data_IF_573147878827
#
_entry.id   IF_573147878827
#
_cell.length_a   1.000
_cell.length_b   1.000
_cell.length_c   1.000
_cell.angle_alpha   90.00
_cell.angle_beta   90.00
_cell.angle_gamma   90.00
#
_symmetry.space_group_name_H-M   'P 1'
#
loop_
_entity.id
_entity.type
_entity.pdbx_description
1 polymer ?
#
# COMPACT_ATOMS: atom_id res chain seq x y z
N UNK A 1 21.41 22.72 0.86
CA UNK A 1 20.62 22.11 0.29
C UNK A 1 18.41 22.19 1.36
N UNK A 2 17.66 22.67 0.82
CA UNK A 2 16.92 22.50 1.91
C UNK A 2 17.25 21.34 2.77
N UNK A 3 16.47 21.20 3.46
CA UNK A 3 16.71 20.47 4.79
C UNK A 3 15.49 19.25 4.28
N UNK A 4 15.25 17.93 3.61
CA UNK A 4 14.25 17.66 3.55
C UNK A 4 13.19 16.84 4.99
N UNK A 5 12.18 17.27 5.02
CA UNK A 5 11.64 17.32 6.11
C UNK A 5 10.99 16.02 6.01
N UNK A 6 11.70 15.06 7.14
CA UNK A 6 11.41 14.05 7.81
C UNK A 6 10.06 13.46 8.24
N UNK A 7 9.07 12.90 8.22
CA UNK A 7 7.55 12.48 8.65
C UNK A 7 7.86 11.81 9.86
N UNK A 8 7.11 11.56 11.14
CA UNK A 8 6.60 10.41 11.88
C UNK A 8 5.78 9.33 11.59
N UNK A 9 4.81 9.84 10.26
CA UNK A 9 4.08 9.21 9.67
C UNK A 9 3.97 9.09 8.65
N UNK A 10 3.82 7.98 7.65
CA UNK A 10 3.64 7.87 6.51
C UNK A 10 2.60 7.05 6.21
N UNK A 11 1.83 7.67 5.50
CA UNK A 11 0.33 6.79 4.70
C UNK A 11 0.24 6.86 3.80
N UNK A 12 0.44 5.50 2.98
CA UNK A 12 0.36 5.21 1.77
C UNK A 12 -0.77 4.03 0.82
N UNK A 13 -1.14 4.67 -0.26
CA UNK A 13 -1.61 3.79 -1.09
C UNK A 13 -1.30 3.84 -2.15
N UNK A 14 -0.37 2.87 -2.33
CA UNK A 14 -0.06 2.43 -3.74
C UNK A 14 -0.76 1.51 -5.28
N UNK A 15 -0.27 2.29 -6.14
CA UNK A 15 -1.09 1.90 -7.59
C UNK A 15 -0.37 0.62 -8.29
N UNK A 16 -1.39 -0.32 -7.34
CA UNK A 16 -0.79 -1.57 -7.02
C UNK A 16 -0.86 -2.15 -8.30
N UNK A 17 -0.01 -3.24 -9.01
CA UNK A 17 -0.43 -3.98 -10.53
C UNK A 17 -1.06 -5.29 -10.14
N UNK A 18 -2.43 -5.56 -10.14
CA UNK A 18 -2.97 -6.57 -10.27
C UNK A 18 -2.94 -7.51 -11.66
N UNK A 19 -2.67 -9.27 -11.99
CA UNK A 19 -2.41 -9.66 -12.78
C UNK A 19 -4.06 -9.92 -13.20
N UNK A 20 -4.92 -9.44 -13.88
CA UNK A 20 -6.40 -8.87 -13.68
C UNK A 20 -6.37 -8.50 -14.83
N UNK A 21 -7.04 -8.77 -15.91
CA UNK A 21 -7.60 -8.04 -17.57
C UNK A 21 -8.97 -7.90 -17.50
N UNK A 22 -9.88 -8.38 -17.00
CA UNK A 22 -11.20 -8.51 -16.99
C UNK A 22 -12.19 -7.61 -15.67
N UNK A 23 -12.58 -6.97 -16.37
CA UNK A 23 -14.06 -6.66 -14.89
C UNK A 23 -13.73 -4.74 -15.16
N UNK A 24 -14.95 -4.23 -14.56
CA UNK A 24 -15.18 -2.82 -14.26
C UNK A 24 -13.69 -2.42 -13.31
N UNK A 25 -13.65 -3.12 -12.16
CA UNK A 25 -12.83 -3.06 -10.94
C UNK A 25 -11.13 -3.46 -11.41
N UNK A 26 -11.36 -3.64 -12.53
CA UNK A 26 -9.46 -3.33 -13.09
C UNK A 26 -9.11 -1.88 -12.77
N UNK A 27 -7.98 -1.84 -12.02
CA UNK A 27 -7.15 -0.61 -11.37
C UNK A 27 -6.93 -0.07 -12.89
N UNK A 28 -6.32 -0.95 -13.61
CA UNK A 28 -5.72 -0.01 -14.96
C UNK A 28 -6.77 0.60 -15.79
N UNK A 29 -7.72 0.05 -15.70
CA UNK A 29 -8.86 0.56 -16.70
C UNK A 29 -8.93 2.33 -16.06
N UNK A 30 -8.63 2.34 -14.65
CA UNK A 30 -8.89 4.23 -14.52
C UNK A 30 -7.75 4.98 -14.17
N UNK A 31 -6.61 3.92 -13.85
CA UNK A 31 -5.13 4.87 -14.04
C UNK A 31 -4.00 4.30 -14.21
N UNK A 32 -2.56 4.37 -14.12
CA UNK A 32 -1.52 3.40 -14.44
C UNK A 32 -1.04 3.06 -13.13
N UNK A 33 -0.69 1.93 -13.30
CA UNK A 33 -0.05 0.96 -11.92
C UNK A 33 1.41 1.37 -12.18
N UNK A 34 1.84 0.78 -11.24
CA UNK A 34 3.37 0.50 -10.97
C UNK A 34 3.24 -1.46 -10.40
N UNK A 35 4.43 -2.15 -11.10
CA UNK A 35 4.96 -3.03 -10.36
C UNK A 35 5.83 -2.86 -9.03
N UNK A 36 5.52 -4.05 -8.46
CA UNK A 36 6.52 -4.58 -6.84
C UNK A 36 7.67 -3.86 -7.45
N UNK A 37 8.67 -3.37 -8.25
CA UNK A 37 9.65 -3.68 -8.00
C UNK A 37 9.72 -1.65 -8.31
N UNK A 38 9.01 -1.28 -8.70
CA UNK A 38 8.95 0.25 -9.03
C UNK A 38 8.01 0.89 -7.41
N UNK A 39 7.16 0.35 -6.66
CA UNK A 39 6.58 0.37 -5.78
C UNK A 39 7.60 0.26 -4.52
N UNK A 40 8.58 -0.70 -4.36
CA UNK A 40 9.96 -1.18 -3.37
C UNK A 40 11.02 0.14 -3.72
N UNK A 41 11.27 1.09 -5.08
CA UNK A 41 12.08 1.61 -5.33
C UNK A 41 11.74 2.91 -4.85
N UNK A 42 10.46 3.05 -4.55
CA UNK A 42 10.01 4.50 -3.86
C UNK A 42 10.98 5.24 -2.84
N UNK A 43 11.82 6.76 -2.77
CA UNK A 43 12.43 7.06 -1.63
C UNK A 43 11.69 7.19 -0.18
N UNK A 44 10.87 6.15 0.25
CA UNK A 44 10.27 6.35 1.28
C UNK A 44 10.90 6.68 2.24
N UNK A 45 11.88 5.77 2.91
CA UNK A 45 13.10 5.39 3.66
C UNK A 45 13.22 7.01 3.88
N UNK A 46 13.96 7.79 2.74
CA UNK A 46 14.53 9.07 2.94
C UNK A 46 13.36 10.31 3.65
N UNK A 47 12.39 10.11 3.37
CA UNK A 47 11.26 11.00 3.69
C UNK A 47 10.72 10.29 5.35
N UNK A 48 11.40 9.08 5.90
CA UNK A 48 10.62 8.47 7.12
C UNK A 48 11.73 9.30 8.16
N UNK A 49 10.90 9.54 9.31
CA UNK A 49 11.97 10.25 10.49
C UNK A 49 11.99 8.57 11.42
N UNK A 50 13.37 9.16 11.68
CA UNK A 50 13.77 7.30 12.45
C UNK A 50 12.84 6.62 13.31
N UNK A 51 11.87 7.74 14.15
CA UNK A 51 10.81 6.65 15.07
C UNK A 51 9.77 7.60 14.35
N UNK A 52 9.36 6.51 12.99
CA UNK A 52 7.94 6.66 12.40
C UNK A 52 7.38 5.35 12.36
N UNK A 53 5.68 5.52 11.97
CA UNK A 53 4.64 4.72 11.38
C UNK A 53 4.49 4.40 9.98
N UNK A 54 4.38 3.88 9.43
CA UNK A 54 4.32 3.66 7.97
C UNK A 54 2.69 2.59 8.33
N UNK A 55 1.45 3.50 8.12
CA UNK A 55 0.34 3.18 6.99
C UNK A 55 0.28 2.78 5.73
N UNK A 56 0.38 1.33 5.41
CA UNK A 56 0.52 0.97 3.65
C UNK A 56 -0.78 0.34 4.25
N UNK A 57 -1.88 0.78 2.36
CA UNK A 57 -3.48 0.48 2.30
C UNK A 57 -2.38 -0.85 1.33
N UNK A 58 -3.04 -2.35 1.80
CA UNK A 58 -3.08 -3.59 0.86
C UNK A 58 -4.81 -4.45 0.46
N UNK A 59 -4.80 -4.66 -0.32
CA UNK A 59 -5.63 -5.82 -0.57
C UNK A 59 -5.04 -6.84 0.13
N UNK A 60 -5.90 -7.81 0.27
CA UNK A 60 -5.75 -9.46 0.69
C UNK A 60 -4.80 -10.33 -0.60
N UNK A 61 -4.86 -10.25 -1.35
CA UNK A 61 -4.63 -10.78 -2.72
C UNK A 61 -2.71 -9.95 -2.72
N UNK A 62 -2.68 -8.37 -2.27
CA UNK A 62 -1.71 -7.96 -2.36
C UNK A 62 -0.96 -8.57 -0.81
N UNK A 63 -0.83 -8.72 0.03
CA UNK A 63 -0.20 -9.26 1.21
C UNK A 63 0.79 -9.70 1.04
N UNK A 64 1.27 -10.26 0.44
CA UNK A 64 2.68 -10.80 0.07
C UNK A 64 3.56 -9.80 -0.62
N UNK A 65 3.49 -8.78 -1.39
CA UNK A 65 4.23 -7.74 -1.95
C UNK A 65 3.87 -6.49 -1.32
N UNK A 66 2.65 -6.58 -0.28
CA UNK A 66 2.60 -5.22 0.85
C UNK A 66 4.04 -5.78 1.85
N UNK A 67 4.18 -6.95 2.18
CA UNK A 67 5.25 -6.95 3.38
C UNK A 67 6.57 -6.76 2.93
N UNK A 68 6.63 -7.27 1.16
CA UNK A 68 7.73 -6.80 0.27
C UNK A 68 8.58 -5.17 0.75
N UNK A 69 7.24 -4.57 0.10
CA UNK A 69 7.10 -2.83 0.42
C UNK A 69 7.38 -2.61 1.92
N UNK A 70 6.90 -3.19 2.79
CA UNK A 70 7.66 -2.46 4.32
C UNK A 70 9.03 -3.21 4.14
N UNK A 71 9.56 -4.01 4.30
CA UNK A 71 10.44 -4.20 4.50
C UNK A 71 11.84 -3.67 3.12
N UNK A 72 11.61 -3.41 1.96
CA UNK A 72 11.94 -2.05 1.16
C UNK A 72 12.17 -0.76 1.59
N UNK A 73 11.50 -0.35 2.15
CA UNK A 73 11.26 0.96 2.53
C UNK A 73 11.46 0.89 4.56
N UNK A 74 12.55 -0.11 4.41
CA UNK A 74 12.98 0.02 6.07
C UNK A 74 11.87 0.06 7.46
N UNK A 75 11.01 -0.28 6.91
CA UNK A 75 9.59 -0.66 8.40
C UNK A 75 9.84 -2.25 8.28
N UNK A 76 9.04 -2.46 9.36
CA UNK A 76 8.76 -3.76 10.13
C UNK A 76 7.66 -3.77 10.71
N UNK A 77 6.88 -4.69 9.91
CA UNK A 77 5.66 -5.19 10.15
C UNK A 77 5.32 -5.12 11.47
N UNK A 78 4.17 -4.81 12.28
CA UNK A 78 3.57 -4.88 13.73
C UNK A 78 2.55 -5.81 13.47
N UNK A 79 1.46 -4.79 12.90
CA UNK A 79 0.28 -5.83 12.92
C UNK A 79 -0.92 -5.26 11.53
N UNK A 80 -1.88 -5.74 11.48
CA UNK A 80 -3.29 -5.16 10.68
C UNK A 80 -3.83 -3.84 11.82
N UNK A 81 -3.65 -2.45 11.47
CA UNK A 81 -3.84 -1.29 11.66
C UNK A 81 -5.49 -0.84 11.18
N UNK A 82 -5.74 -1.71 10.42
CA UNK A 82 -7.06 -1.54 10.30
C UNK A 82 -7.78 -2.49 9.33
N UNK A 83 -8.91 -2.85 9.28
CA UNK A 83 -9.50 -3.80 8.43
C UNK A 83 -10.86 -3.48 7.47
N UNK A 84 -10.80 -2.71 6.30
CA UNK A 84 -11.56 -2.51 5.78
C UNK A 84 -12.49 -3.44 5.25
N UNK A 85 -13.72 -3.90 5.97
CA UNK A 85 -14.66 -4.55 5.36
C UNK A 85 -15.90 -4.36 4.90
N UNK A 86 -15.83 -4.47 3.55
CA UNK A 86 -16.83 -3.80 2.76
C UNK A 86 -18.12 -5.13 3.27
N UNK A 87 -19.14 -4.54 3.33
CA UNK A 87 -20.51 -5.41 3.57
C UNK A 87 -21.41 -5.34 2.42
N UNK A 88 -21.95 -6.51 2.02
CA UNK A 88 -23.22 -6.38 0.86
C UNK A 88 -24.59 -6.13 1.56
N UNK A 89 -24.75 -4.75 0.69
CA UNK A 89 -25.91 -4.15 0.98
C UNK A 89 -27.24 -5.28 1.18
N UNK A 90 -27.31 -5.99 -0.25
CA UNK A 90 -28.68 -7.13 -0.06
C UNK A 90 -28.40 -8.01 0.46
N UNK A 91 -27.32 -8.43 1.90
CA UNK A 91 -27.58 -10.12 2.20
C UNK A 91 -26.59 -9.77 3.37
N UNK A 92 -26.63 -10.12 4.26
CA UNK A 92 -26.01 -10.17 5.79
C UNK A 92 -24.57 -11.07 5.14
N UNK A 93 -23.50 -11.01 4.20
CA UNK A 93 -22.66 -11.08 3.79
C UNK A 93 -21.86 -9.97 3.21
N UNK A 94 -20.01 -10.06 2.91
CA UNK A 94 -18.93 -9.61 2.72
C UNK A 94 -19.64 -9.68 1.50
N UNK A 95 -18.76 -8.67 0.78
CA UNK A 95 -18.63 -8.31 -0.94
C UNK A 95 -17.25 -9.04 -1.02
#
# INVERSE_FOLDING_TARGET
MPETKQYGIIYADPPWHYDRKHGSGVAENHYPTMSIEEICALPVSELAAKDSALFLWATFPQLNEAFRVIDAWGFKYKTLAFLWLKQNRKADSWF
#
